data_IF_567881880022
#
_entry.id   IF_567881880022
#
_cell.length_a   1.000
_cell.length_b   1.000
_cell.length_c   1.000
_cell.angle_alpha   90.00
_cell.angle_beta   90.00
_cell.angle_gamma   90.00
#
_symmetry.space_group_name_H-M   'P 1'
#
loop_
_entity.id
_entity.type
_entity.pdbx_description
1 polymer ?
#
# COMPACT_ATOMS: atom_id res chain seq x y z
N UNK A 1 8.56 1.48 -10.21
CA UNK A 1 7.96 0.58 -9.27
C UNK A 1 8.31 0.97 -7.69
N UNK A 2 7.58 1.44 -6.72
CA UNK A 2 7.04 2.05 -5.55
C UNK A 2 8.12 0.77 -4.30
N UNK A 3 9.15 1.56 -3.84
CA UNK A 3 10.26 0.83 -3.32
C UNK A 3 10.19 1.37 -1.44
N UNK A 4 10.56 0.46 -0.25
CA UNK A 4 10.45 1.07 0.82
C UNK A 4 12.09 0.52 0.84
N UNK A 5 12.79 1.75 1.58
CA UNK A 5 13.96 0.96 2.53
C UNK A 5 13.77 0.69 3.40
N UNK A 6 14.31 0.14 4.41
CA UNK A 6 14.24 -0.61 5.73
C UNK A 6 15.66 -1.15 6.20
N UNK A 7 16.22 -0.69 7.08
CA UNK A 7 17.27 -0.89 7.41
C UNK A 7 18.40 -0.49 6.06
N UNK A 8 19.20 -1.57 5.92
CA UNK A 8 19.92 -1.78 4.66
C UNK A 8 19.60 -2.12 3.28
N UNK A 9 18.07 -2.25 3.14
CA UNK A 9 17.65 -3.57 2.16
C UNK A 9 16.37 -2.49 1.65
N UNK A 10 16.29 -2.85 0.46
CA UNK A 10 14.95 -2.30 -0.70
C UNK A 10 14.05 -3.37 -0.67
N UNK A 11 12.93 -3.09 -0.16
CA UNK A 11 11.89 -3.70 -0.75
C UNK A 11 11.09 -3.47 -1.76
N UNK A 12 10.59 -3.75 -2.53
CA UNK A 12 10.00 -3.49 -4.09
C UNK A 12 8.28 -3.86 -3.61
N UNK A 13 7.05 -2.86 -3.95
CA UNK A 13 6.06 -3.03 -4.03
C UNK A 13 5.66 -4.30 -4.61
N UNK A 14 4.42 -5.30 -4.34
CA UNK A 14 4.26 -6.38 -4.96
C UNK A 14 2.50 -6.29 -5.07
N UNK A 15 2.18 -5.18 -4.41
CA UNK A 15 0.44 -5.68 -4.08
C UNK A 15 0.34 -3.70 -3.65
N UNK A 16 -0.57 -3.26 -4.33
CA UNK A 16 -1.07 -1.85 -4.37
C UNK A 16 -2.36 -1.89 -3.28
N UNK A 17 -2.70 -2.14 -2.04
CA UNK A 17 -4.05 -2.39 -1.58
C UNK A 17 -4.39 -1.38 -0.50
N UNK A 18 -5.62 -0.89 -0.01
CA UNK A 18 -5.90 -0.40 1.13
C UNK A 18 -7.18 -0.95 1.53
N UNK A 19 -7.14 -1.14 2.97
CA UNK A 19 -8.53 -1.28 3.51
C UNK A 19 -9.29 -0.45 3.87
N UNK A 20 -10.40 0.02 3.83
CA UNK A 20 -11.40 1.13 4.57
C UNK A 20 -12.10 0.69 5.78
N UNK A 21 -11.47 1.04 6.84
CA UNK A 21 -12.07 0.89 8.50
C UNK A 21 -13.85 1.46 8.54
N UNK A 22 -14.22 2.15 7.65
CA UNK A 22 -15.70 2.73 7.52
C UNK A 22 -16.71 1.43 7.38
N UNK A 23 -16.63 0.99 6.36
CA UNK A 23 -17.43 -0.34 5.41
C UNK A 23 -16.72 -1.53 5.16
N UNK A 24 -15.42 -1.65 6.20
CA UNK A 24 -14.78 -2.85 6.60
C UNK A 24 -14.69 -3.81 5.07
N UNK A 25 -13.99 -2.76 3.86
CA UNK A 25 -13.81 -3.80 2.32
C UNK A 25 -12.20 -3.13 2.40
N UNK A 26 -11.80 -4.33 1.80
CA UNK A 26 -10.30 -3.97 1.15
C UNK A 26 -10.29 -4.01 -0.43
N UNK A 27 -9.75 -3.16 -1.48
CA UNK A 27 -9.83 -2.26 -2.48
C UNK A 27 -7.93 -2.61 -2.49
N UNK A 28 -8.07 -2.88 -4.39
CA UNK A 28 -6.74 -3.47 -4.88
C UNK A 28 -6.61 -2.38 -6.54
N UNK A 29 -5.60 -1.73 -6.26
CA UNK A 29 -5.27 -1.75 -8.01
C UNK A 29 -4.28 -2.86 -8.54
N UNK A 30 -4.91 -2.75 -9.69
CA UNK A 30 -4.02 -3.67 -10.45
C UNK A 30 -3.40 -3.68 -11.63
N UNK A 31 -3.25 -1.67 -11.92
CA UNK A 31 -3.04 -0.96 -13.02
C UNK A 31 -2.88 -0.03 -13.40
N UNK A 32 -1.88 0.58 -14.24
CA UNK A 32 -1.74 2.07 -14.02
C UNK A 32 -3.41 2.68 -14.12
N UNK A 33 -4.32 1.87 -15.20
CA UNK A 33 -5.22 2.69 -15.34
C UNK A 33 -6.57 2.39 -14.44
N UNK A 34 -6.01 1.91 -12.98
CA UNK A 34 -7.15 1.13 -12.33
C UNK A 34 -7.97 1.88 -11.03
N UNK A 35 -8.40 2.87 -11.32
CA UNK A 35 -8.94 3.66 -10.23
C UNK A 35 -10.40 2.85 -9.41
N UNK A 36 -9.99 3.30 -8.02
CA UNK A 36 -11.25 2.08 -7.44
C UNK A 36 -11.33 3.04 -6.17
N UNK A 37 -12.84 2.95 -5.76
CA UNK A 37 -13.11 3.16 -4.69
C UNK A 37 -13.79 1.95 -3.88
N UNK A 38 -13.84 2.44 -2.50
CA UNK A 38 -14.74 1.20 -1.64
C UNK A 38 -16.20 1.44 -1.56
N UNK A 39 -17.05 0.85 -1.20
CA UNK A 39 -18.81 1.05 -1.05
C UNK A 39 -19.09 1.90 -0.70
N UNK A 40 -18.57 2.27 0.60
CA UNK A 40 -19.10 3.53 1.25
C UNK A 40 -18.56 5.13 0.04
N UNK A 41 -17.56 5.06 -0.95
CA UNK A 41 -16.78 6.27 -1.10
C UNK A 41 -15.90 6.75 -0.14
N UNK A 42 -15.35 6.25 0.88
CA UNK A 42 -14.36 7.28 1.53
C UNK A 42 -12.76 7.17 1.77
N UNK A 43 -12.79 5.89 0.83
CA UNK A 43 -11.59 5.54 0.86
C UNK A 43 -11.60 5.43 -0.73
N UNK A 44 -10.49 5.45 -1.35
CA UNK A 44 -10.26 5.10 -3.40
C UNK A 44 -8.64 4.99 -3.23
N UNK A 45 -8.32 4.05 -4.25
CA UNK A 45 -7.08 3.50 -4.87
C UNK A 45 -6.91 3.96 -6.48
N UNK A 46 -5.23 3.93 -6.84
CA UNK A 46 -5.23 3.69 -8.02
C UNK A 46 -3.80 3.89 -8.33
N UNK A 47 -3.58 3.78 -9.60
CA UNK A 47 -2.26 3.59 -10.55
C UNK A 47 -1.40 2.25 -10.38
N UNK A 48 -2.02 1.30 -9.95
CA UNK A 48 -1.48 -0.06 -9.70
C UNK A 48 -0.28 -0.22 -9.01
N UNK A 49 0.88 -0.60 -9.20
CA UNK A 49 2.32 -1.05 -8.45
C UNK A 49 3.09 -0.17 -9.55
N UNK A 50 2.92 0.84 -9.41
CA UNK A 50 3.50 2.45 -10.65
C UNK A 50 3.95 3.26 -9.28
N UNK A 51 5.15 4.26 -9.97
CA UNK A 51 5.47 5.41 -9.36
C UNK A 51 4.04 6.60 -9.10
N UNK A 52 3.70 6.37 -9.73
CA UNK A 52 2.05 7.41 -9.39
C UNK A 52 1.32 6.51 -8.75
N UNK A 53 1.18 5.46 -8.17
CA UNK A 53 0.48 5.23 -7.43
C UNK A 53 -0.33 6.09 -6.06
N UNK A 54 -1.57 6.01 -6.04
CA UNK A 54 -2.28 6.85 -4.94
C UNK A 54 -2.98 6.44 -4.43
N UNK A 55 -3.52 6.60 -2.98
CA UNK A 55 -4.02 6.26 -2.16
C UNK A 55 -5.24 7.77 -2.03
N UNK A 56 -6.67 7.55 -1.53
CA UNK A 56 -7.88 8.92 -1.82
C UNK A 56 -8.09 8.72 -0.61
N UNK A 57 -8.84 9.69 -0.02
CA UNK A 57 -9.07 10.12 1.26
C UNK A 57 -8.58 10.02 2.40
N UNK A 58 -9.30 10.35 4.19
CA UNK A 58 -8.91 10.43 5.10
C UNK A 58 -7.93 9.17 5.58
N UNK A 59 -6.27 9.39 6.11
CA UNK A 59 -5.92 8.42 6.78
C UNK A 59 -6.83 7.75 8.32
N UNK A 60 -7.68 8.56 9.16
CA UNK A 60 -8.11 8.04 9.77
C UNK A 60 -8.80 6.72 9.70
N UNK A 61 -9.32 6.76 8.33
CA UNK A 61 -10.87 5.89 7.93
C UNK A 61 -10.09 4.81 7.28
N UNK A 62 -8.70 4.32 7.20
CA UNK A 62 -8.54 3.65 6.17
C UNK A 62 -6.94 2.92 6.61
N UNK A 63 -6.44 1.73 6.36
CA UNK A 63 -5.58 1.35 7.29
C UNK A 63 -4.52 0.49 6.05
N UNK A 64 -3.23 1.16 5.50
CA UNK A 64 -2.26 0.51 4.21
C UNK A 64 -1.91 -1.19 3.96
N UNK A 65 -2.27 -1.71 2.64
CA UNK A 65 -2.25 -2.95 3.15
C UNK A 65 -1.70 -3.56 1.94
N UNK A 66 -0.83 -2.28 1.14
CA UNK A 66 -0.07 -2.82 0.32
C UNK A 66 1.28 -3.92 0.84
N UNK A 67 1.70 -4.86 -0.20
CA UNK A 67 2.64 -5.45 0.30
C UNK A 67 3.94 -5.20 -0.41
N UNK A 68 5.04 -5.52 0.29
CA UNK A 68 6.73 -5.17 -0.08
C UNK A 68 7.69 -6.71 0.14
N UNK A 69 8.51 -6.83 -1.08
CA UNK A 69 8.96 -8.01 -0.84
C UNK A 69 10.28 -7.61 -1.56
N UNK A 70 11.54 -8.42 -1.06
CA UNK A 70 12.65 -8.37 -1.27
C UNK A 70 13.55 -9.83 -1.37
N UNK A 71 14.12 -10.47 -2.52
CA UNK A 71 14.99 -11.63 -2.65
C UNK A 71 16.47 -11.35 -2.16
N UNK A 72 16.86 -12.25 -1.11
CA UNK A 72 17.98 -12.02 -0.76
C UNK A 72 18.78 -13.45 -0.63
N UNK A 73 20.09 -14.06 -1.74
CA UNK A 73 20.27 -15.32 -1.58
C UNK A 73 19.18 -16.02 -2.56
N UNK A 74 18.19 -15.59 -3.36
CA UNK A 74 17.13 -17.10 -3.68
C UNK A 74 15.99 -16.92 -2.66
N UNK A 75 15.72 -16.01 -1.64
CA UNK A 75 15.01 -16.30 -0.71
C UNK A 75 14.04 -15.06 -0.75
N UNK A 76 12.74 -15.25 -0.38
CA UNK A 76 11.75 -13.94 -0.34
C UNK A 76 11.43 -13.76 0.84
N UNK A 77 11.93 -12.69 0.89
CA UNK A 77 11.43 -12.06 2.48
C UNK A 77 10.70 -10.65 2.03
N UNK A 78 9.74 -10.73 3.20
CA UNK A 78 8.61 -10.31 3.47
C UNK A 78 8.73 -8.98 3.98
N UNK A 79 8.52 -7.25 3.53
CA UNK A 79 8.73 -6.62 4.53
C UNK A 79 7.47 -6.55 5.64
N UNK A 80 7.65 -6.16 7.18
CA UNK A 80 6.62 -6.66 8.02
C UNK A 80 5.43 -5.49 8.12
N UNK A 81 4.23 -5.82 8.09
CA UNK A 81 3.55 -5.21 8.15
C UNK A 81 3.39 -3.67 9.26
N UNK A 82 3.85 -4.01 10.48
CA UNK A 82 4.13 -3.28 11.02
C UNK A 82 5.14 -2.10 10.56
N UNK A 83 6.33 -1.97 9.94
CA UNK A 83 6.89 -1.30 9.62
C UNK A 83 6.14 -0.01 8.24
N UNK A 84 5.54 -1.24 7.45
CA UNK A 84 4.47 -0.39 6.35
C UNK A 84 3.47 0.51 7.44
N UNK A 85 3.01 0.47 7.62
CA UNK A 85 1.93 1.02 8.95
C UNK A 85 2.56 2.21 9.50
N UNK A 86 3.44 1.94 10.31
CA UNK A 86 4.52 3.05 11.21
C UNK A 86 4.71 4.13 9.80
N UNK A 87 5.41 3.77 8.83
CA UNK A 87 5.65 4.46 7.59
C UNK A 87 4.32 5.36 7.21
N UNK A 88 3.35 4.91 6.73
CA UNK A 88 2.30 5.26 6.52
C UNK A 88 1.49 6.23 7.70
N UNK A 89 1.61 6.27 8.48
CA UNK A 89 1.14 6.97 9.60
C UNK A 89 2.30 8.11 9.91
N UNK A 90 3.50 7.79 9.47
CA UNK A 90 4.27 8.95 9.72
C UNK A 90 3.94 10.17 8.64
N UNK A 91 3.53 9.54 7.46
CA UNK A 91 3.16 10.94 6.35
C UNK A 91 2.24 11.21 7.31
N UNK A 92 1.27 11.29 7.96
CA UNK A 92 0.02 11.94 8.52
C UNK A 92 0.61 13.30 10.03
N UNK A 93 1.80 13.42 9.98
CA UNK A 93 2.14 14.05 11.04
C UNK A 93 2.82 15.43 9.77
#
# INVERSE_FOLDING_TARGET
>A
MPSIVYGSIRYSQVRHAIYCKICSTTIESLSVHDFKFCPCGAVGIDGGISAGNRILGKLSDMEERSMYRTVVNGRKIWLPQSVIEERFTALSK
#
